data_IF_947566769588
#
_entry.id   IF_947566769588
#
_cell.length_a   1.000
_cell.length_b   1.000
_cell.length_c   1.000
_cell.angle_alpha   90.00
_cell.angle_beta   90.00
_cell.angle_gamma   90.00
#
_symmetry.space_group_name_H-M   'P 1'
#
loop_
_entity.id
_entity.type
_entity.pdbx_description
1 polymer ?
#
# COMPACT_ATOMS: atom_id res chain seq x y z
N UNK A 1 -6.69 2.44 -19.64
CA UNK A 1 -5.62 2.17 -20.39
C UNK A 1 -5.86 2.15 -22.04
N UNK A 2 -6.94 1.64 -22.45
CA UNK A 2 -6.81 2.10 -23.76
C UNK A 2 -6.93 3.45 -24.49
N UNK A 3 -7.69 4.29 -23.57
CA UNK A 3 -8.06 5.71 -23.82
C UNK A 3 -7.20 6.83 -23.96
N UNK A 4 -5.92 6.28 -22.48
CA UNK A 4 -4.68 7.51 -22.42
C UNK A 4 -3.69 6.71 -23.70
N UNK A 5 -3.79 5.71 -24.04
CA UNK A 5 -2.93 5.20 -25.48
C UNK A 5 -3.24 5.83 -26.49
N UNK A 6 -4.24 5.81 -26.95
CA UNK A 6 -4.85 6.53 -28.15
C UNK A 6 -4.60 8.27 -27.82
N UNK A 7 -4.67 8.68 -26.85
CA UNK A 7 -4.36 10.20 -27.06
C UNK A 7 -2.40 9.99 -26.50
N UNK A 8 -2.11 9.55 -26.20
CA UNK A 8 -0.54 9.45 -26.30
C UNK A 8 -0.12 9.41 -27.51
N UNK A 9 -0.09 8.48 -28.32
CA UNK A 9 -0.37 7.58 -29.68
C UNK A 9 0.29 9.16 -31.07
N UNK A 10 -0.71 9.96 -30.62
CA UNK A 10 -0.24 11.22 -31.79
C UNK A 10 0.68 12.38 -30.85
N UNK A 11 1.00 12.11 -29.92
CA UNK A 11 1.58 13.08 -29.12
C UNK A 11 2.93 13.21 -28.23
N UNK A 12 3.48 11.70 -28.76
CA UNK A 12 5.00 11.33 -27.57
C UNK A 12 5.63 10.55 -28.17
N UNK A 13 6.73 10.72 -28.17
CA UNK A 13 7.58 9.35 -28.41
C UNK A 13 7.31 8.21 -27.54
N UNK A 14 7.56 7.03 -28.61
CA UNK A 14 7.14 5.59 -27.70
C UNK A 14 7.84 5.08 -26.44
N UNK A 15 9.18 5.97 -26.02
CA UNK A 15 9.67 6.19 -24.85
C UNK A 15 8.92 6.67 -23.69
N UNK A 16 8.52 7.81 -23.95
CA UNK A 16 7.04 8.62 -23.20
C UNK A 16 6.10 7.87 -22.76
N UNK A 17 5.57 7.15 -23.76
CA UNK A 17 4.86 6.26 -23.63
C UNK A 17 4.61 5.01 -22.51
N UNK A 18 6.07 4.22 -22.87
CA UNK A 18 6.27 3.17 -22.15
C UNK A 18 6.93 3.76 -20.66
N UNK A 19 7.06 5.12 -20.66
CA UNK A 19 7.36 5.68 -19.27
C UNK A 19 6.18 6.13 -18.21
N UNK A 20 5.22 6.58 -18.80
CA UNK A 20 3.61 6.76 -18.57
C UNK A 20 3.21 5.41 -17.95
N UNK A 21 3.10 4.16 -19.21
CA UNK A 21 2.37 3.24 -19.05
C UNK A 21 2.94 2.50 -17.48
N UNK A 22 4.66 2.90 -17.14
CA UNK A 22 4.89 2.01 -16.38
C UNK A 22 5.28 3.18 -14.28
N UNK A 23 4.56 4.60 -14.84
CA UNK A 23 3.84 5.40 -13.69
C UNK A 23 2.79 4.78 -13.31
N UNK A 24 1.38 4.21 -14.53
CA UNK A 24 0.11 3.73 -14.00
C UNK A 24 0.40 2.93 -13.31
N UNK A 25 1.16 1.65 -13.96
CA UNK A 25 1.43 0.33 -13.39
C UNK A 25 1.66 0.29 -12.22
N UNK A 26 3.04 1.53 -11.66
CA UNK A 26 3.25 1.45 -10.19
C UNK A 26 2.35 1.87 -9.22
N UNK A 27 1.49 2.98 -9.82
CA UNK A 27 0.43 3.71 -9.17
C UNK A 27 -0.63 2.31 -8.89
N UNK A 28 -1.21 1.92 -9.69
CA UNK A 28 -2.30 0.97 -9.35
C UNK A 28 -1.71 -0.66 -8.63
N UNK A 29 -0.46 -0.38 -8.58
CA UNK A 29 0.38 -1.16 -7.25
C UNK A 29 0.66 -1.41 -6.46
N UNK A 30 0.98 0.22 -5.93
CA UNK A 30 1.07 1.23 -4.75
C UNK A 30 -0.60 0.95 -4.49
N UNK A 31 -1.48 1.81 -4.61
CA UNK A 31 -2.81 1.48 -4.28
C UNK A 31 -3.36 0.27 -4.06
N UNK A 32 -3.09 -0.95 -4.72
CA UNK A 32 -3.28 -2.80 -4.13
C UNK A 32 -2.66 -2.79 -2.99
N UNK A 33 -1.56 -2.17 -2.94
CA UNK A 33 -0.55 -2.81 -1.28
C UNK A 33 -1.20 -1.69 -0.25
N UNK A 34 -1.79 -0.27 -0.77
CA UNK A 34 -1.66 0.59 0.62
C UNK A 34 -3.20 -0.08 0.86
N UNK A 35 -4.68 -0.63 -0.01
CA UNK A 35 -5.66 -1.02 0.38
C UNK A 35 -5.32 -2.51 1.15
N UNK A 36 -4.57 -3.66 0.36
CA UNK A 36 -4.24 -4.79 1.34
C UNK A 36 -3.77 -4.28 2.75
N UNK A 37 -2.63 -3.39 2.68
CA UNK A 37 -2.10 -3.19 3.93
C UNK A 37 -3.33 -2.51 4.74
N UNK A 38 -4.01 -2.07 4.53
CA UNK A 38 -5.33 -1.32 5.32
C UNK A 38 -5.87 -2.66 5.98
N UNK A 39 -6.36 -3.67 5.24
CA UNK A 39 -7.32 -4.40 5.23
C UNK A 39 -6.44 -5.84 6.17
N UNK A 40 -5.83 -6.26 6.45
CA UNK A 40 -4.40 -6.81 6.85
C UNK A 40 -4.43 -5.81 8.55
N UNK A 41 -4.08 -5.05 8.77
CA UNK A 41 -4.06 -4.03 9.52
C UNK A 41 -5.42 -4.29 10.80
N UNK A 42 -6.75 -3.83 9.93
CA UNK A 42 -7.87 -3.68 10.43
C UNK A 42 -7.96 -5.26 10.62
N UNK A 43 -7.78 -6.62 10.27
CA UNK A 43 -8.22 -7.67 10.65
C UNK A 43 -7.16 -8.17 11.69
N UNK A 44 -5.49 -7.37 12.15
CA UNK A 44 -4.88 -8.18 12.82
C UNK A 44 -5.51 -7.06 14.00
N UNK A 45 -6.20 -5.56 14.06
CA UNK A 45 -6.84 -5.09 14.90
C UNK A 45 -8.01 -5.68 15.67
N UNK A 46 -8.60 -6.09 15.19
CA UNK A 46 -9.57 -6.87 15.50
C UNK A 46 -9.45 -8.20 16.14
N UNK A 47 -8.39 -9.08 15.25
CA UNK A 47 -7.95 -10.25 16.41
C UNK A 47 -7.17 -10.02 17.44
N UNK A 48 -6.43 -8.74 17.54
CA UNK A 48 -6.12 -8.56 19.01
C UNK A 48 -6.90 -8.23 19.85
N UNK A 49 -8.34 -7.85 19.44
CA UNK A 49 -9.04 -7.33 20.23
C UNK A 49 -10.12 -8.54 21.05
N UNK A 50 -10.17 -9.33 20.19
CA UNK A 50 -10.42 -10.95 20.05
C UNK A 50 -9.87 -11.57 21.17
N UNK A 51 -8.50 -12.05 21.01
CA UNK A 51 -7.30 -12.46 21.77
C UNK A 51 -7.42 -12.10 23.43
N UNK A 52 -7.40 -10.50 23.45
CA UNK A 52 -7.32 -10.12 24.95
C UNK A 52 -8.95 -10.33 25.69
N UNK A 53 -10.21 -10.15 24.36
CA UNK A 53 -11.37 -10.55 25.05
C UNK A 53 -11.59 -12.10 25.40
N UNK A 54 -10.78 -12.94 24.77
CA UNK A 54 -10.74 -14.87 25.31
C UNK A 54 -9.55 -14.78 26.44
N UNK A 55 -8.34 -13.99 26.43
CA UNK A 55 -7.76 -14.27 27.69
C UNK A 55 -8.44 -13.55 28.76
N UNK A 56 -9.40 -12.49 28.81
CA UNK A 56 -10.23 -11.97 29.54
C UNK A 56 -10.85 -12.79 30.55
N UNK A 57 -11.59 -13.11 29.23
CA UNK A 57 -13.11 -14.44 29.46
C UNK A 57 -12.32 -16.03 30.76
N UNK A 58 -11.23 -16.47 30.06
CA UNK A 58 -10.68 -17.57 29.97
C UNK A 58 -9.78 -18.15 31.43
N UNK A 59 -8.97 -16.74 31.19
CA UNK A 59 -8.05 -16.64 32.13
C UNK A 59 -8.12 -15.76 33.55
N UNK A 60 -8.24 -14.41 32.92
CA UNK A 60 -8.34 -13.19 34.51
C UNK A 60 -9.87 -13.50 35.07
N UNK A 61 -10.97 -13.35 34.31
CA UNK A 61 -12.02 -13.68 35.05
C UNK A 61 -12.04 -14.94 36.60
N UNK A 62 -11.75 -16.30 35.92
CA UNK A 62 -11.47 -17.13 36.80
C UNK A 62 -10.26 -17.38 37.73
N UNK A 63 -9.09 -16.65 37.45
CA UNK A 63 -8.41 -16.71 38.78
C UNK A 63 -7.68 -14.49 39.07
N UNK A 64 -8.56 -13.98 39.64
CA UNK A 64 -8.53 -12.99 39.89
C UNK A 64 -7.75 -12.85 41.23
N UNK A 65 -7.44 -13.65 41.89
CA UNK A 65 -6.41 -13.67 43.23
C UNK A 65 -4.91 -14.46 42.79
N UNK A 66 -4.57 -15.05 41.13
CA UNK A 66 -3.18 -15.30 41.57
C UNK A 66 -2.78 -15.40 39.81
N UNK A 67 -2.01 -13.78 39.30
CA UNK A 67 -0.99 -13.87 38.59
C UNK A 67 -0.58 -15.21 37.80
N UNK A 68 0.37 -15.65 38.82
CA UNK A 68 0.90 -16.76 38.76
C UNK A 68 0.07 -18.10 37.88
N UNK A 69 -1.26 -18.34 38.33
CA UNK A 69 -1.99 -19.43 38.00
C UNK A 69 -2.91 -18.96 36.61
N UNK A 70 -2.50 -17.56 36.77
CA UNK A 70 -3.03 -17.43 35.42
C UNK A 70 -2.45 -17.42 34.28
N UNK A 71 -1.67 -17.31 34.62
CA UNK A 71 0.56 -17.89 33.45
C UNK A 71 0.40 -19.26 33.27
N UNK A 72 0.13 -20.30 34.33
CA UNK A 72 -0.01 -21.35 33.93
C UNK A 72 -1.17 -22.09 33.48
N UNK A 73 -2.43 -21.43 33.73
CA UNK A 73 -3.39 -21.81 32.76
C UNK A 73 -3.60 -21.84 31.84
N UNK A 74 -2.55 -20.40 31.05
CA UNK A 74 -2.18 -19.86 29.66
C UNK A 74 -1.22 -20.60 28.66
N UNK A 75 -0.36 -21.09 29.36
CA UNK A 75 0.83 -22.24 29.01
C UNK A 75 0.03 -23.54 29.25
N UNK A 76 -0.32 -23.76 30.26
CA UNK A 76 -1.04 -24.83 30.16
C UNK A 76 -2.38 -25.45 28.93
N UNK A 77 -2.83 -24.63 28.50
CA UNK A 77 -3.73 -24.63 27.44
C UNK A 77 -3.38 -23.95 26.28
N UNK A 78 -3.06 -25.36 25.12
CA UNK A 78 -2.98 -25.54 24.29
C UNK A 78 -3.23 -24.66 22.76
N UNK A 79 -4.28 -24.44 22.82
CA UNK A 79 -5.17 -23.85 22.24
C UNK A 79 -4.62 -22.17 22.25
N UNK A 80 -4.31 -21.66 23.06
CA UNK A 80 -4.17 -20.03 23.67
C UNK A 80 -2.38 -19.92 23.07
N UNK A 81 -1.68 -20.72 23.20
CA UNK A 81 -0.33 -21.12 22.68
C UNK A 81 -0.48 -21.21 21.09
N UNK A 82 -1.44 -21.85 20.47
CA UNK A 82 -1.39 -21.94 18.84
C UNK A 82 -2.21 -20.38 18.76
N UNK A 83 -2.71 -19.45 19.09
CA UNK A 83 -3.24 -18.27 18.86
C UNK A 83 -2.06 -17.47 18.98
N UNK A 84 -1.20 -17.51 20.54
CA UNK A 84 -0.60 -16.25 20.34
C UNK A 84 0.83 -16.43 18.86
N UNK A 85 0.75 -18.20 18.77
CA UNK A 85 2.03 -18.34 17.66
C UNK A 85 1.47 -17.73 16.34
N UNK A 86 0.12 -17.75 16.00
CA UNK A 86 -0.61 -17.36 14.67
C UNK A 86 -0.61 -15.55 14.85
N UNK A 87 -1.06 -15.24 16.11
CA UNK A 87 -0.48 -13.72 15.87
C UNK A 87 0.87 -12.65 15.45
N UNK A 88 1.87 -13.74 16.20
CA UNK A 88 3.36 -13.67 15.80
C UNK A 88 3.32 -13.68 13.94
N UNK A 89 2.64 -14.65 13.53
CA UNK A 89 2.88 -14.81 12.23
C UNK A 89 1.85 -13.65 11.37
N UNK A 90 1.33 -13.64 12.18
CA UNK A 90 -0.06 -12.36 11.64
C UNK A 90 1.22 -10.71 11.76
N UNK A 91 1.69 -10.54 12.61
CA UNK A 91 2.20 -9.80 12.77
C UNK A 91 3.96 -9.71 11.93
N UNK A 92 3.94 -10.81 11.51
CA UNK A 92 5.22 -10.74 10.39
C UNK A 92 4.79 -10.54 9.27
N UNK A 93 3.34 -11.03 8.74
CA UNK A 93 3.21 -10.59 7.48
C UNK A 93 2.49 -9.35 8.04
N UNK A 94 1.81 -8.69 8.18
CA UNK A 94 1.75 -7.27 8.56
C UNK A 94 3.03 -6.44 8.53
N UNK A 95 4.31 -6.84 8.70
CA UNK A 95 5.03 -6.30 8.43
C UNK A 95 6.11 -6.00 6.94
N UNK A 96 5.72 -7.37 6.64
CA UNK A 96 6.33 -7.41 5.28
C UNK A 96 5.75 -6.85 4.09
N UNK A 97 4.29 -6.79 4.24
CA UNK A 97 3.51 -5.66 3.19
C UNK A 97 3.24 -4.26 3.75
N UNK A 98 4.00 -3.79 4.96
CA UNK A 98 3.96 -2.53 5.11
C UNK A 98 5.10 -2.10 4.29
N UNK A 99 7.03 -2.79 4.57
CA UNK A 99 7.90 -2.51 3.37
C UNK A 99 7.53 -3.04 2.54
N UNK A 100 7.03 -3.71 1.61
CA UNK A 100 6.60 -3.35 -0.27
C UNK A 100 5.57 -2.49 -0.14
N UNK A 101 4.74 -2.16 0.63
CA UNK A 101 4.17 -0.83 0.37
C UNK A 101 5.15 0.10 0.33
N UNK A 102 5.83 0.66 1.61
CA UNK A 102 6.59 1.34 1.34
C UNK A 102 7.76 1.47 0.11
N UNK A 103 8.21 0.76 0.11
CA UNK A 103 9.53 -0.05 -1.60
C UNK A 103 8.72 1.04 -2.91
N UNK A 104 6.99 0.31 -2.97
CA UNK A 104 6.62 0.84 -3.87
C UNK A 104 6.29 2.11 -4.18
N UNK A 105 5.70 3.01 -2.71
CA UNK A 105 5.58 4.31 -2.89
C UNK A 105 6.70 5.10 -3.26
N UNK A 106 7.78 4.48 -2.39
CA UNK A 106 9.36 5.33 -2.93
C UNK A 106 9.61 5.20 -4.34
N UNK A 107 9.26 4.47 -4.91
CA UNK A 107 9.94 3.92 -6.99
C UNK A 107 8.84 4.25 -7.43
N UNK A 108 7.32 4.69 -7.08
CA UNK A 108 6.25 5.77 -7.78
C UNK A 108 6.70 7.00 -7.73
N UNK A 109 6.89 7.37 -7.24
CA UNK A 109 7.28 8.94 -6.59
C UNK A 109 8.68 9.29 -7.34
N UNK A 110 9.66 8.28 -7.20
CA UNK A 110 11.06 8.82 -7.92
C UNK A 110 10.79 9.06 -9.45
N UNK A 111 9.59 8.15 -9.84
CA UNK A 111 9.69 7.88 -11.02
C UNK A 111 8.44 9.14 -11.73
N UNK A 112 7.79 9.82 -10.88
CA UNK A 112 6.51 10.78 -11.00
C UNK A 112 7.77 11.88 -11.04
N UNK A 113 8.53 11.70 -10.11
CA UNK A 113 9.86 12.92 -10.40
C UNK A 113 10.55 13.03 -11.76
N UNK A 114 10.97 11.66 -12.19
CA UNK A 114 11.98 11.86 -12.73
C UNK A 114 11.09 12.47 -14.58
N UNK A 115 9.32 12.07 -14.39
CA UNK A 115 8.90 12.44 -15.48
C UNK A 115 8.43 13.80 -15.15
N UNK A 116 8.44 14.81 -14.23
CA UNK A 116 7.97 15.96 -14.02
C UNK A 116 9.55 16.66 -14.39
N UNK A 117 10.53 16.43 -13.91
CA UNK A 117 12.09 16.57 -14.08
C UNK A 117 12.30 16.98 -16.01
N UNK A 118 12.13 15.70 -16.69
CA UNK A 118 12.38 15.28 -17.71
C UNK A 118 10.93 16.31 -18.31
N UNK A 119 10.08 16.23 -18.05
CA UNK A 119 9.09 16.89 -18.89
C UNK A 119 8.81 18.19 -19.95
N UNK A 120 10.19 18.55 -19.77
CA UNK A 120 10.42 19.55 -21.08
C UNK A 120 11.27 18.64 -22.23
N UNK A 121 12.08 17.82 -21.86
CA UNK A 121 12.68 16.92 -23.17
C UNK A 121 11.80 16.11 -23.50
N UNK A 122 10.46 15.23 -22.75
CA UNK A 122 9.70 14.35 -23.29
C UNK A 122 8.57 15.45 -23.97
N UNK A 123 8.61 15.86 -23.84
CA UNK A 123 7.16 17.03 -25.26
C UNK A 123 7.92 18.24 -25.99
N UNK A 124 8.19 17.90 -26.75
CA UNK A 124 9.65 19.65 -27.47
C UNK A 124 8.54 19.94 -28.20
N UNK A 125 8.38 20.79 -29.28
CA UNK A 125 8.16 21.70 -29.81
C UNK A 125 5.95 21.56 -30.02
N UNK A 126 5.47 21.49 -30.84
CA UNK A 126 4.27 20.82 -30.59
C UNK A 126 3.54 20.45 -29.66
N UNK A 127 4.04 19.62 -29.62
CA UNK A 127 3.35 18.42 -28.15
C UNK A 127 3.87 19.22 -26.72
N UNK A 128 4.30 20.43 -26.44
CA UNK A 128 4.84 20.96 -25.29
C UNK A 128 3.34 21.80 -24.81
N UNK A 129 2.32 21.97 -25.84
CA UNK A 129 1.05 22.95 -25.87
C UNK A 129 0.57 21.29 -25.61
N UNK A 130 0.46 20.57 -25.77
CA UNK A 130 -1.08 19.35 -25.24
C UNK A 130 -0.37 18.63 -23.96
N UNK A 131 0.43 18.97 -23.62
CA UNK A 131 0.76 17.79 -22.36
C UNK A 131 -0.27 18.37 -21.50
N UNK A 132 -0.97 19.34 -21.16
CA UNK A 132 -1.59 19.45 -20.11
C UNK A 132 -2.78 18.52 -20.34
N UNK A 133 -3.35 17.82 -21.51
CA UNK A 133 -4.27 17.28 -21.94
C UNK A 133 -3.83 15.94 -20.98
N UNK A 134 -2.57 15.35 -21.38
CA UNK A 134 -2.30 14.17 -21.11
C UNK A 134 -2.42 14.17 -18.90
N UNK A 135 -1.70 15.39 -18.73
CA UNK A 135 -1.69 15.64 -17.05
C UNK A 135 -3.09 15.91 -16.39
N UNK A 136 -4.02 16.28 -16.87
CA UNK A 136 -5.35 16.25 -16.63
C UNK A 136 -6.27 14.59 -17.17
N UNK A 137 -5.63 14.13 -18.17
CA UNK A 137 -6.03 12.67 -17.77
C UNK A 137 -5.69 11.54 -16.82
N UNK A 138 -4.29 11.92 -16.61
CA UNK A 138 -3.82 11.35 -15.61
C UNK A 138 -4.50 11.67 -14.06
N UNK A 139 -4.37 12.82 -14.22
CA UNK A 139 -5.59 13.77 -12.39
C UNK A 139 -6.57 13.03 -12.29
N UNK A 140 -6.99 13.36 -13.36
CA UNK A 140 -8.94 12.84 -13.17
C UNK A 140 -8.96 11.30 -13.29
N UNK A 141 -7.69 10.14 -13.95
CA UNK A 141 -8.32 9.05 -14.19
C UNK A 141 -7.44 8.05 -13.57
N UNK A 142 -6.68 8.41 -12.65
CA UNK A 142 -5.69 7.80 -11.88
C UNK A 142 -5.42 8.69 -10.31
N UNK A 143 -5.57 9.64 -10.60
CA UNK A 143 -5.87 10.51 -9.56
C UNK A 143 -3.70 10.70 -9.31
N UNK A 144 -3.16 11.25 -10.06
CA UNK A 144 -1.65 11.32 -10.64
C UNK A 144 -1.22 12.77 -10.84
N UNK A 145 -1.25 13.51 -9.73
CA UNK A 145 -0.49 15.05 -9.71
C UNK A 145 0.54 15.21 -10.74
N UNK A 146 0.89 15.25 -11.77
CA UNK A 146 2.67 15.93 -13.25
C UNK A 146 2.94 17.41 -12.70
N UNK A 147 1.62 18.34 -12.37
CA UNK A 147 1.65 19.72 -12.02
C UNK A 147 2.88 20.38 -11.53
N UNK A 148 3.43 19.46 -10.53
CA UNK A 148 3.85 19.41 -9.51
C UNK A 148 5.02 18.30 -8.40
N UNK A 149 6.19 18.82 -8.31
CA UNK A 149 6.64 17.68 -7.74
C UNK A 149 6.37 17.57 -6.07
N UNK A 150 5.77 18.12 -5.75
CA UNK A 150 5.55 18.15 -4.42
C UNK A 150 4.67 17.05 -3.59
N UNK A 151 4.73 16.49 -2.73
CA UNK A 151 4.55 15.39 -2.10
C UNK A 151 3.16 15.74 -1.64
#
# INVERSE_FOLDING_TARGET
>A
MEKIMLTLDDQVDEATKKMIQKLIEKKIKFDHYKNTHFFILSFFILYCLTLLFLSYTLVIKPNEYSIMNSITELLGTNYLIFLLLLGVLLFGALKFYFEKKEKTETEFHDLRCEIIEKSRDLWDGEHWANRHHVFDQMKNQYDINLYHESK
#
